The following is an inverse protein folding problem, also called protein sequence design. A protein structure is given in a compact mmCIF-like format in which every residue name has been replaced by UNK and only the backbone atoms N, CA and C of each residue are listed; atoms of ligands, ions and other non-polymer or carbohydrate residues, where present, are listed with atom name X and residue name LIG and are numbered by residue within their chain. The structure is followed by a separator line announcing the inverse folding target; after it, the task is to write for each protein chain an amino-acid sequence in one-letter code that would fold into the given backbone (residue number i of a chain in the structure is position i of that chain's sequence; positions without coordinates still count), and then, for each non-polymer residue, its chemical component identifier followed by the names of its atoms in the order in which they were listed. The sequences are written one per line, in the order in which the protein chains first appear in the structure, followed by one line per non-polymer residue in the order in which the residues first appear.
data_IF_592395130143
#
_entry.id   IF_592395130143
#
_cell.length_a   1.000
_cell.length_b   1.000
_cell.length_c   1.000
_cell.angle_alpha   90.00
_cell.angle_beta   90.00
_cell.angle_gamma   90.00
#
_symmetry.space_group_name_H-M   'P 1'
#
loop_
_entity.id
_entity.type
_entity.pdbx_description
1 polymer ?
#
# COMPACT_ATOMS: atom_id res chain seq x y z
N UNK A 1 1.23 -8.67 -9.19
CA UNK A 1 -0.02 -8.23 -10.04
C UNK A 1 0.19 -6.91 -10.43
N UNK A 2 -0.21 -6.28 -9.40
CA UNK A 2 -0.39 -4.51 -10.07
C UNK A 2 1.08 -4.32 -11.22
N UNK A 3 2.01 -4.42 -11.35
CA UNK A 3 2.99 -4.43 -12.20
C UNK A 3 2.80 -4.88 -14.27
N UNK A 4 2.31 -5.97 -13.79
CA UNK A 4 2.13 -7.45 -14.68
C UNK A 4 0.35 -6.58 -15.25
N UNK A 5 -0.46 -5.98 -14.64
CA UNK A 5 -1.80 -5.26 -15.06
C UNK A 5 -1.41 -4.22 -15.91
N UNK A 6 -0.46 -3.30 -15.71
CA UNK A 6 -0.01 -2.11 -16.04
C UNK A 6 0.71 -2.22 -17.30
N UNK A 7 1.59 -3.40 -17.49
CA UNK A 7 1.99 -3.74 -18.43
C UNK A 7 1.37 -4.11 -19.42
N UNK A 8 0.12 -5.27 -19.03
CA UNK A 8 -1.16 -5.15 -20.32
C UNK A 8 -1.48 -4.16 -20.51
N UNK A 9 -2.15 -3.17 -19.56
CA UNK A 9 -2.17 -1.98 -20.20
C UNK A 9 -1.85 -1.38 -20.87
N UNK A 10 -0.15 -1.18 -20.71
CA UNK A 10 0.67 -0.90 -21.75
C UNK A 10 0.59 -1.37 -23.73
N UNK A 11 0.52 -2.57 -23.48
CA UNK A 11 0.28 -3.04 -24.61
C UNK A 11 -1.47 -2.82 -24.96
N UNK A 12 -2.39 -2.73 -24.42
CA UNK A 12 -3.59 -2.86 -24.72
C UNK A 12 -3.80 -1.60 -26.31
N UNK A 13 -3.04 -0.27 -26.27
CA UNK A 13 -2.85 0.08 -27.65
C UNK A 13 -3.03 -0.70 -28.84
N UNK A 14 -1.96 -1.44 -28.73
CA UNK A 14 -1.48 -2.47 -30.11
C UNK A 14 -2.67 -3.69 -30.37
N UNK A 15 -3.52 -3.65 -29.43
CA UNK A 15 -4.12 -4.92 -29.94
C UNK A 15 -5.77 -4.18 -30.35
N UNK A 16 -5.66 -2.87 -30.07
CA UNK A 16 -7.31 -2.46 -29.73
C UNK A 16 -8.17 -2.72 -30.94
N UNK A 17 -8.02 -3.06 -32.19
CA UNK A 17 -8.51 -2.99 -33.60
C UNK A 17 -8.57 -4.49 -33.83
N UNK A 18 -8.00 -4.97 -32.76
CA UNK A 18 -8.45 -7.42 -32.71
C UNK A 18 -8.61 -7.30 -31.73
N UNK A 19 -10.20 -7.51 -31.56
CA UNK A 19 -11.17 -7.67 -30.83
C UNK A 19 -11.06 -8.62 -29.66
N UNK A 20 -10.52 -9.89 -30.10
CA UNK A 20 -10.42 -11.22 -29.14
C UNK A 20 -9.73 -10.76 -28.54
N UNK A 21 -8.20 -10.22 -28.81
CA UNK A 21 -6.71 -10.12 -27.73
C UNK A 21 -7.03 -9.12 -27.38
N UNK A 22 -8.02 -7.49 -27.24
CA UNK A 22 -7.81 -6.89 -26.55
C UNK A 22 -8.57 -7.38 -25.34
N UNK A 23 -10.14 -7.83 -25.62
CA UNK A 23 -10.84 -8.50 -24.40
C UNK A 23 -10.34 -9.19 -23.59
N UNK A 24 -9.26 -10.48 -24.18
CA UNK A 24 -8.15 -11.00 -23.13
C UNK A 24 -7.28 -10.53 -22.32
N UNK A 25 -6.69 -9.63 -23.07
CA UNK A 25 -5.40 -8.33 -22.29
C UNK A 25 -6.27 -7.36 -21.47
N UNK A 26 -7.44 -6.79 -21.54
CA UNK A 26 -8.04 -6.42 -20.57
C UNK A 26 -8.87 -7.15 -19.53
N UNK A 27 -9.27 -8.37 -19.71
CA UNK A 27 -9.73 -9.43 -18.69
C UNK A 27 -8.53 -9.78 -17.64
N UNK A 28 -7.22 -10.18 -18.42
CA UNK A 28 -6.04 -10.43 -17.90
C UNK A 28 -5.52 -9.19 -16.85
N UNK A 29 -5.37 -8.15 -17.39
CA UNK A 29 -5.68 -7.10 -16.28
C UNK A 29 -6.20 -6.23 -15.54
N UNK A 30 -7.59 -6.65 -15.12
CA UNK A 30 -8.70 -6.77 -14.66
C UNK A 30 -8.50 -7.33 -13.60
N UNK A 31 -8.33 -9.28 -13.86
CA UNK A 31 -8.00 -10.36 -13.04
C UNK A 31 -6.84 -9.56 -11.83
N UNK A 32 -5.47 -9.16 -12.64
CA UNK A 32 -4.66 -8.90 -12.25
C UNK A 32 -4.45 -7.82 -10.82
N UNK A 33 -5.22 -6.84 -11.52
CA UNK A 33 -5.78 -6.08 -10.57
C UNK A 33 -6.46 -6.03 -8.91
N UNK A 34 -7.49 -6.68 -9.15
CA UNK A 34 -8.99 -7.69 -8.48
C UNK A 34 -8.03 -8.09 -7.55
N UNK A 35 -6.69 -9.13 -7.35
CA UNK A 35 -6.07 -10.01 -7.21
C UNK A 35 -5.28 -9.08 -5.84
N UNK A 36 -4.64 -8.08 -6.84
CA UNK A 36 -3.71 -7.27 -5.90
C UNK A 36 -4.56 -6.33 -4.89
N UNK A 37 -5.41 -5.71 -5.48
CA UNK A 37 -6.69 -5.21 -4.68
C UNK A 37 -6.65 -6.30 -3.39
N UNK A 38 -6.98 -7.55 -3.12
CA UNK A 38 -7.06 -8.36 -2.24
C UNK A 38 -6.23 -9.10 -1.59
N UNK A 39 -4.81 -8.59 -2.16
CA UNK A 39 -3.45 -8.76 -1.57
C UNK A 39 -3.35 -7.74 0.25
N UNK A 40 -3.85 -6.25 -0.57
CA UNK A 40 -3.72 -5.27 0.35
C UNK A 40 -4.95 -4.09 0.16
N UNK A 41 -5.99 -3.95 1.15
CA UNK A 41 -6.54 -3.38 1.01
C UNK A 41 -6.45 -1.43 0.03
N UNK A 42 -5.40 -1.15 0.81
CA UNK A 42 -4.97 0.05 -0.03
C UNK A 42 -4.56 -0.27 -1.46
N UNK A 43 -4.39 -1.03 -1.97
CA UNK A 43 -4.39 -1.61 -3.35
C UNK A 43 -5.05 -1.15 -4.20
N UNK A 44 -6.14 -0.65 -3.82
CA UNK A 44 -7.75 -0.23 -4.58
C UNK A 44 -7.09 1.28 -4.89
N UNK A 45 -5.85 1.85 -4.55
CA UNK A 45 -5.39 3.10 -5.56
C UNK A 45 -4.40 3.00 -6.78
N UNK A 46 -4.26 1.32 -6.86
CA UNK A 46 -3.58 1.02 -8.31
C UNK A 46 -4.94 0.63 -9.55
N UNK A 47 -6.01 0.09 -8.57
CA UNK A 47 -7.16 0.08 -9.18
C UNK A 47 -8.17 1.58 -9.90
N UNK A 48 -7.71 2.71 -9.14
CA UNK A 48 -8.33 3.22 -9.91
C UNK A 48 -7.46 4.45 -10.66
N UNK A 49 -5.82 4.28 -10.52
CA UNK A 49 -5.06 4.52 -11.54
C UNK A 49 -5.04 3.71 -13.20
N UNK A 50 -5.30 2.70 -12.91
CA UNK A 50 -5.66 1.49 -13.62
C UNK A 50 -6.84 2.64 -14.47
N UNK A 51 -8.08 2.35 -14.20
CA UNK A 51 -8.93 2.98 -14.47
C UNK A 51 -9.08 4.24 -15.38
N UNK A 52 -8.42 5.13 -14.44
CA UNK A 52 -7.80 6.83 -15.40
C UNK A 52 -6.81 6.35 -16.48
N UNK A 53 -5.66 5.41 -16.42
CA UNK A 53 -5.02 5.15 -17.67
C UNK A 53 -5.84 5.07 -18.67
N UNK A 54 -7.10 3.93 -18.52
CA UNK A 54 -7.51 3.29 -19.66
C UNK A 54 -8.62 4.50 -20.02
N UNK A 55 -9.15 5.30 -19.36
CA UNK A 55 -9.69 6.67 -19.90
C UNK A 55 -9.08 7.46 -20.57
N UNK A 56 -7.76 7.57 -20.15
CA UNK A 56 -6.70 8.88 -20.75
C UNK A 56 -6.36 7.91 -22.15
N UNK A 57 -6.52 6.38 -21.75
CA UNK A 57 -6.26 5.96 -23.58
C UNK A 57 -6.88 6.54 -24.47
N UNK A 58 -8.34 6.69 -24.03
CA UNK A 58 -9.43 6.54 -25.23
C UNK A 58 -10.45 8.09 -25.43
N UNK A 59 -9.18 9.24 -24.43
CA UNK A 59 -9.64 10.55 -24.51
C UNK A 59 -9.49 10.78 -26.05
N UNK A 60 -9.21 10.80 -27.29
CA UNK A 60 -9.26 11.10 -28.71
C UNK A 60 -10.49 10.87 -29.37
N UNK A 61 -11.28 9.80 -28.39
CA UNK A 61 -12.85 9.53 -28.96
C UNK A 61 -13.86 10.17 -27.86
N UNK A 62 -13.34 11.36 -27.37
CA UNK A 62 -14.18 12.26 -26.78
C UNK A 62 -14.34 11.83 -25.45
N UNK A 63 -14.67 12.93 -24.16
CA UNK A 63 -14.75 12.92 -23.24
C UNK A 63 -15.21 12.12 -22.92
N UNK A 64 -16.93 11.87 -22.88
CA UNK A 64 -17.89 10.63 -22.75
C UNK A 64 -17.40 8.91 -22.70
N UNK A 65 -16.82 8.84 -23.65
CA UNK A 65 -16.12 7.39 -23.96
C UNK A 65 -14.85 7.58 -23.11
N UNK A 66 -14.10 8.28 -23.06
CA UNK A 66 -13.02 8.31 -21.67
C UNK A 66 -13.42 7.92 -20.35
N UNK A 67 -14.82 8.87 -20.34
CA UNK A 67 -15.27 7.99 -18.75
C UNK A 67 -16.01 7.14 -18.56
N UNK A 68 -16.74 6.49 -19.78
CA UNK A 68 -17.29 5.35 -19.71
C UNK A 68 -16.51 4.19 -19.32
N UNK A 69 -14.95 4.39 -20.15
CA UNK A 69 -14.31 3.04 -20.11
C UNK A 69 -13.37 3.31 -18.56
N UNK A 70 -13.24 4.72 -18.01
CA UNK A 70 -12.82 4.45 -16.55
C UNK A 70 -13.82 4.01 -16.05
N UNK A 71 -14.63 4.31 -15.78
CA UNK A 71 -15.97 3.96 -14.67
C UNK A 71 -16.34 2.73 -15.00
N UNK A 72 -16.19 2.35 -16.15
CA UNK A 72 -16.43 0.98 -16.41
C UNK A 72 -15.21 -0.11 -16.31
N UNK A 73 -14.26 -0.08 -16.08
CA UNK A 73 -12.66 -0.75 -15.92
C UNK A 73 -12.99 -0.66 -14.19
N UNK A 74 -12.93 0.69 -13.45
CA UNK A 74 -13.14 0.31 -11.88
C UNK A 74 -14.25 -0.41 -11.43
N UNK A 75 -15.41 -0.25 -11.56
CA UNK A 75 -16.61 -0.97 -11.35
C UNK A 75 -16.36 -2.60 -11.82
N UNK A 76 -16.11 -2.64 -12.89
CA UNK A 76 -15.67 -4.31 -13.45
C UNK A 76 -14.26 -5.00 -12.31
N UNK A 77 -13.52 -4.35 -12.41
CA UNK A 77 -12.48 -4.66 -11.12
C UNK A 77 -13.01 -5.14 -9.97
N UNK A 78 -13.83 -3.96 -9.06
CA UNK A 78 -14.06 -3.40 -7.93
C UNK A 78 -15.66 -5.03 -8.02
N UNK A 79 -16.04 -5.60 -9.00
CA UNK A 79 -16.79 -6.31 -8.80
C UNK A 79 -16.34 -7.50 -8.97
N UNK A 80 -15.51 -7.74 -9.65
CA UNK A 80 -14.26 -8.88 -10.06
C UNK A 80 -14.09 -9.37 -8.55
N UNK A 81 -13.25 -8.03 -7.78
CA UNK A 81 -12.47 -8.37 -6.58
C UNK A 81 -13.59 -8.75 -5.41
N UNK A 82 -14.57 -8.40 -5.46
CA UNK A 82 -15.94 -9.15 -4.49
C UNK A 82 -16.08 -10.75 -4.81
N UNK A 83 -16.41 -11.18 -6.27
CA UNK A 83 -16.54 -11.92 -6.93
C UNK A 83 -15.16 -13.29 -6.33
N UNK A 84 -13.87 -12.53 -6.45
CA UNK A 84 -12.69 -13.33 -5.89
C UNK A 84 -12.78 -13.58 -4.09
N UNK A 85 -12.95 -11.94 -3.80
CA UNK A 85 -12.71 -12.45 -2.39
C UNK A 85 -14.08 -13.74 -1.87
N UNK A 86 -15.49 -13.02 -2.32
CA UNK A 86 -16.27 -14.33 -2.20
C UNK A 86 -16.04 -15.76 -2.29
N UNK A 87 -15.10 -16.10 -3.25
CA UNK A 87 -14.56 -17.28 -4.19
C UNK A 87 -13.39 -18.10 -2.74
N UNK A 88 -12.78 -17.48 -2.89
CA UNK A 88 -11.67 -17.03 -1.49
C UNK A 88 -11.96 -17.96 -0.32
N UNK A 89 -13.13 -17.06 0.26
CA UNK A 89 -13.72 -16.86 1.95
C UNK A 89 -13.17 -18.56 2.40
N UNK A 90 -12.56 -18.94 2.90
CA UNK A 90 -12.60 -20.14 3.54
C UNK A 90 -14.20 -20.36 4.13
N UNK A 91 -14.76 -21.39 3.90
CA UNK A 91 -15.85 -21.82 4.63
C UNK A 91 -15.83 -21.87 6.35
N UNK A 92 -14.83 -22.23 6.48
CA UNK A 92 -14.45 -22.01 8.09
C UNK A 92 -14.42 -20.80 8.89
N UNK A 93 -14.23 -19.34 8.03
CA UNK A 93 -13.53 -18.24 8.72
C UNK A 93 -14.25 -17.34 9.08
N UNK A 94 -15.78 -18.18 8.92
CA UNK A 94 -16.98 -16.75 9.65
C UNK A 94 -17.10 -15.32 8.55
N UNK A 95 -17.83 -14.87 9.11
CA UNK A 95 -17.77 -13.51 8.67
C UNK A 95 -16.65 -12.80 8.71
N UNK A 96 -16.23 -11.57 7.24
CA UNK A 96 -14.92 -11.29 6.99
C UNK A 96 -15.22 -9.68 7.88
N UNK A 97 -14.16 -9.84 9.34
CA UNK A 97 -13.92 -8.84 10.18
C UNK A 97 -13.02 -7.84 10.00
N UNK A 98 -12.14 -8.30 8.94
CA UNK A 98 -10.28 -7.71 9.11
C UNK A 98 -10.87 -6.24 8.64
N UNK A 99 -11.41 -5.76 7.67
CA UNK A 99 -11.63 -4.46 7.69
C UNK A 99 -11.72 -3.42 8.87
N UNK A 100 -12.89 -3.94 9.35
CA UNK A 100 -13.51 -3.62 10.85
C UNK A 100 -12.52 -3.49 11.75
N UNK A 101 -12.16 -4.68 12.06
CA UNK A 101 -10.90 -4.17 12.80
C UNK A 101 -9.10 -3.84 12.79
N UNK A 102 -9.11 -3.92 10.93
CA UNK A 102 -7.99 -2.57 10.58
C UNK A 102 -8.14 -1.62 10.98
N UNK A 103 -9.41 -0.56 11.01
CA UNK A 103 -9.66 0.65 11.10
C UNK A 103 -9.65 1.07 12.41
N UNK A 104 -9.92 0.22 13.11
CA UNK A 104 -10.09 0.03 14.88
C UNK A 104 -8.73 -0.07 15.53
N UNK A 105 -7.50 -0.47 15.22
CA UNK A 105 -6.06 -0.70 15.29
C UNK A 105 -5.61 1.05 14.82
N UNK A 106 -6.18 1.36 13.86
CA UNK A 106 -5.50 2.84 13.46
C UNK A 106 -6.31 3.92 14.12
N UNK A 107 -7.77 3.63 14.55
CA UNK A 107 -8.11 4.47 15.53
C UNK A 107 -7.57 4.82 17.14
N UNK A 108 -7.03 3.46 17.52
CA UNK A 108 -6.52 3.61 19.23
C UNK A 108 -5.18 4.00 18.76
N UNK A 109 -4.27 3.89 17.94
CA UNK A 109 -3.10 3.92 17.75
C UNK A 109 -3.03 5.66 17.26
N UNK A 110 -3.28 5.96 16.55
CA UNK A 110 -4.14 7.63 16.42
C UNK A 110 -4.55 8.33 17.73
N UNK A 111 -5.54 7.97 18.48
CA UNK A 111 -5.62 8.62 19.55
C UNK A 111 -4.88 8.81 20.66
N UNK A 112 -4.21 7.38 20.98
CA UNK A 112 -2.71 7.53 21.79
C UNK A 112 -1.74 8.06 21.45
N UNK A 113 -1.12 7.54 19.84
CA UNK A 113 0.08 8.75 19.42
C UNK A 113 -0.62 10.34 19.31
N UNK A 114 -1.72 11.01 19.53
CA UNK A 114 -1.69 12.40 19.47
C UNK A 114 -1.72 12.95 21.11
N UNK A 115 -2.05 11.84 22.11
CA UNK A 115 -1.94 11.95 23.32
C UNK A 115 -0.62 12.06 23.46
N UNK A 116 0.67 11.43 22.87
CA UNK A 116 1.51 11.21 23.33
C UNK A 116 2.66 12.61 22.66
N UNK A 117 1.65 13.03 21.14
CA UNK A 117 2.52 14.23 21.07
C UNK A 117 1.86 15.75 21.42
N UNK A 118 1.11 15.73 21.81
CA UNK A 118 0.20 16.42 22.41
C UNK A 118 -0.26 16.48 23.93
N UNK A 119 -0.20 16.57 24.78
CA UNK A 119 0.04 16.48 26.53
C UNK A 119 -1.92 17.04 26.64
N UNK A 120 -1.74 17.97 26.24
CA UNK A 120 -2.75 18.99 26.28
C UNK A 120 -4.05 18.24 25.75
N UNK A 121 -3.79 17.37 24.97
CA UNK A 121 -5.33 16.55 24.36
C UNK A 121 -6.05 15.37 25.64
N UNK A 122 -6.98 15.76 25.20
CA UNK A 122 -7.91 14.60 26.01
C UNK A 122 -8.95 13.85 24.90
N UNK A 123 -9.05 12.44 25.84
CA UNK A 123 -9.88 11.71 25.07
C UNK A 123 -11.05 11.52 25.57
N UNK A 124 -11.88 12.78 25.53
CA UNK A 124 -13.13 13.54 26.34
C UNK A 124 -14.78 12.95 26.49
N UNK A 125 -14.50 11.77 24.86
CA UNK A 125 -15.98 11.06 25.31
C UNK A 125 -15.78 9.99 25.65
N UNK A 126 -14.69 9.08 25.51
CA UNK A 126 -14.15 8.40 26.00
C UNK A 126 -13.81 7.84 27.52
N UNK A 127 -13.31 9.30 28.23
CA UNK A 127 -13.36 9.70 29.78
C UNK A 127 -14.95 9.86 30.10
N UNK A 128 -15.65 9.98 29.90
CA UNK A 128 -16.99 10.40 30.01
C UNK A 128 -17.49 9.01 30.35
N UNK A 129 -17.37 8.42 28.91
CA UNK A 129 -18.01 7.15 28.88
C UNK A 129 -17.66 5.71 29.45
N UNK A 130 -16.33 5.39 29.55
CA UNK A 130 -15.38 4.76 29.75
C UNK A 130 -13.88 4.94 30.86
N UNK A 131 -14.39 5.77 31.92
CA UNK A 131 -12.84 6.37 32.28
C UNK A 131 -12.09 5.48 33.02
N UNK A 132 -11.77 3.82 32.91
CA UNK A 132 -10.95 2.82 33.03
C UNK A 132 -10.05 2.94 31.63
N UNK A 133 -10.83 3.22 30.66
CA UNK A 133 -10.17 2.86 29.45
C UNK A 133 -9.22 4.23 28.72
N UNK A 134 -10.33 5.23 29.32
CA UNK A 134 -9.32 6.54 29.18
C UNK A 134 -7.62 6.54 30.13
N UNK A 135 -8.13 6.36 31.29
CA UNK A 135 -6.99 5.84 32.11
C UNK A 135 -5.74 4.91 31.44
N UNK A 136 -6.50 3.78 30.91
CA UNK A 136 -5.39 3.03 30.24
C UNK A 136 -4.66 3.34 29.05
N UNK A 137 -5.40 4.36 28.53
CA UNK A 137 -4.70 5.33 27.16
C UNK A 137 -3.64 6.08 27.22
N UNK A 138 -3.82 6.94 28.59
CA UNK A 138 -2.98 7.67 29.36
C UNK A 138 -1.69 6.84 29.72
N UNK A 139 -1.95 5.73 30.24
CA UNK A 139 -0.81 4.87 30.26
C UNK A 139 0.01 4.39 29.45
N UNK A 140 -1.01 3.82 28.36
CA UNK A 140 -0.09 3.88 26.84
C UNK A 140 0.61 4.48 26.06
N UNK A 141 0.70 6.00 26.92
CA UNK A 141 1.52 6.78 26.01
C UNK A 141 3.15 6.53 26.48
N UNK A 142 3.13 5.96 27.67
CA UNK A 142 4.19 5.92 28.05
C UNK A 142 5.21 4.56 26.99
N UNK A 143 4.31 3.77 26.70
CA UNK A 143 5.06 2.49 25.82
C UNK A 143 4.69 2.70 24.31
N UNK A 144 3.88 4.06 23.83
CA UNK A 144 3.89 4.48 22.34
C UNK A 144 5.21 4.61 21.00
N UNK A 145 5.01 4.24 20.47
CA UNK A 145 6.09 4.17 19.50
C UNK A 145 5.81 4.63 18.21
N UNK A 146 6.40 5.11 17.51
CA UNK A 146 5.52 5.49 16.13
C UNK A 146 6.40 4.49 15.10
N UNK A 147 7.63 3.78 15.78
CA UNK A 147 7.93 2.32 15.22
C UNK A 147 6.85 1.21 14.71
N UNK A 148 6.37 1.15 15.82
CA UNK A 148 4.99 -0.12 15.97
C UNK A 148 3.62 -0.33 16.67
N UNK A 149 2.92 -0.43 16.26
CA UNK A 149 1.53 -0.54 17.12
C UNK A 149 1.86 -1.63 18.43
N UNK A 150 2.74 -2.72 17.84
CA UNK A 150 3.17 -3.99 18.71
C UNK A 150 3.49 -3.34 20.36
N UNK A 151 4.70 -2.24 20.22
CA UNK A 151 4.76 -1.63 21.63
C UNK A 151 3.76 -1.75 22.20
N UNK A 152 1.72 -1.55 22.30
CA UNK A 152 0.83 -1.54 22.70
C UNK A 152 1.48 -2.98 24.12
N UNK A 153 1.62 -4.04 23.41
CA UNK A 153 1.52 -5.46 24.00
C UNK A 153 2.43 -5.12 25.21
N UNK A 154 3.12 -4.33 25.58
CA UNK A 154 4.15 -3.51 26.86
C UNK A 154 3.53 -3.58 28.05
N UNK A 155 2.37 -2.44 27.85
CA UNK A 155 1.21 -2.75 28.56
C UNK A 155 0.02 -3.64 28.86
N UNK A 156 0.06 -4.75 29.34
CA UNK A 156 -0.61 -5.98 29.81
C UNK A 156 -1.82 -5.51 30.20
N UNK A 157 -2.46 -3.84 30.60
CA UNK A 157 -3.51 -3.57 30.88
C UNK A 157 -3.96 -2.77 29.39
N UNK A 158 -3.05 -2.34 28.57
CA UNK A 158 -3.82 -1.32 27.72
C UNK A 158 -4.83 -2.28 26.56
N UNK A 159 -4.80 -3.08 25.82
CA UNK A 159 -5.29 -4.19 25.03
C UNK A 159 -6.92 -4.51 25.63
N UNK A 160 -7.05 -5.31 26.87
CA UNK A 160 -8.13 -5.60 27.82
C UNK A 160 -8.99 -4.37 27.95
N UNK A 161 -8.59 -3.41 28.13
CA UNK A 161 -9.79 -2.03 28.15
C UNK A 161 -9.70 -1.21 27.34
N UNK A 162 -8.77 -1.39 25.92
CA UNK A 162 -9.34 -0.31 24.98
C UNK A 162 -10.25 -1.52 23.60
N UNK A 163 -9.94 -2.50 23.41
CA UNK A 163 -10.92 -3.88 22.87
C UNK A 163 -12.06 -3.87 22.97
N UNK A 164 -13.01 -3.93 23.90
CA UNK A 164 -14.35 -4.06 24.69
C UNK A 164 -14.88 -2.66 23.79
N UNK A 165 -13.83 -1.34 24.41
CA UNK A 165 -14.85 0.04 23.49
C UNK A 165 -15.48 -0.22 21.93
N UNK A 166 -17.33 0.22 22.10
CA UNK A 166 -18.30 0.46 21.21
C UNK A 166 -17.61 1.32 19.88
N UNK A 167 -17.78 0.59 19.02
CA UNK A 167 -17.02 1.44 17.61
C UNK A 167 -17.35 2.74 17.05
N UNK A 168 -18.84 2.74 17.42
CA UNK A 168 -19.56 4.21 17.29
C UNK A 168 -18.52 5.53 18.06
N UNK A 169 -18.25 5.01 19.80
CA UNK A 169 -17.70 5.80 20.44
C UNK A 169 -16.63 6.39 20.02
N UNK A 170 -15.28 5.04 19.78
CA UNK A 170 -14.22 5.32 18.96
C UNK A 170 -14.11 5.95 18.37
N UNK A 171 -14.67 5.68 16.71
CA UNK A 171 -14.86 6.05 15.55
C UNK A 171 -15.56 7.95 15.98
N UNK A 172 -16.33 7.82 17.20
CA UNK A 172 -16.35 9.28 17.25
C UNK A 172 -15.39 10.51 17.98
N UNK A 173 -14.68 9.80 18.75
CA UNK A 173 -13.39 10.32 19.78
C UNK A 173 -12.43 10.52 18.26
N UNK A 174 -12.36 9.48 17.45
CA UNK A 174 -11.21 9.75 16.40
C UNK A 174 -11.68 10.55 15.23
N UNK A 175 -12.89 11.03 15.02
CA UNK A 175 -13.04 12.19 14.49
C UNK A 175 -13.02 12.94 14.98
N UNK A 176 -13.29 13.25 16.33
CA UNK A 176 -12.79 14.48 17.41
C UNK A 176 -11.70 15.52 17.19
N UNK A 177 -10.75 14.30 17.57
CA UNK A 177 -9.40 14.24 17.06
C UNK A 177 -9.14 15.00 15.74
N UNK A 178 -9.75 14.19 14.29
CA UNK A 178 -9.16 15.05 12.92
C UNK A 178 -9.89 15.92 12.86
N UNK A 179 -10.97 16.52 13.51
CA UNK A 179 -11.52 18.30 13.23
C UNK A 179 -11.78 18.49 14.03
N UNK A 180 -11.75 18.20 15.43
CA UNK A 180 -10.97 19.48 16.29
C UNK A 180 -10.00 19.74 16.78
N UNK A 181 -9.01 18.92 16.64
CA UNK A 181 -7.60 18.92 16.42
C UNK A 181 -6.40 18.72 15.83
N UNK A 182 -6.82 18.86 14.61
CA UNK A 182 -6.22 18.67 13.44
C UNK A 182 -4.21 18.78 13.50
N UNK A 183 -3.62 19.41 14.50
CA UNK A 183 -2.68 19.48 15.18
C UNK A 183 -1.92 18.15 15.33
N UNK A 184 -2.82 17.98 16.41
CA UNK A 184 -2.22 16.77 17.26
C UNK A 184 -2.01 15.43 16.18
N UNK A 185 -3.31 15.27 15.68
CA UNK A 185 -3.68 14.23 14.36
C UNK A 185 -2.48 14.53 13.10
N UNK A 186 -2.42 15.52 12.72
CA UNK A 186 -1.55 15.41 11.48
C UNK A 186 0.06 15.48 12.39
N UNK A 187 0.67 16.01 13.28
CA UNK A 187 1.68 15.76 14.27
C UNK A 187 2.27 14.19 14.08
N UNK A 188 1.75 13.21 14.63
CA UNK A 188 1.18 12.11 14.69
C UNK A 188 1.36 11.28 13.24
N UNK A 189 0.55 11.46 12.46
CA UNK A 189 0.45 10.79 11.56
C UNK A 189 1.81 11.67 10.70
N UNK A 190 2.34 12.52 10.56
CA UNK A 190 3.66 12.96 9.79
C UNK A 190 4.85 12.16 10.90
N UNK A 191 4.80 11.62 12.18
CA UNK A 191 6.17 11.04 12.99
C UNK A 191 5.89 9.93 12.17
N UNK A 192 4.69 8.72 12.39
CA UNK A 192 4.63 7.76 11.92
C UNK A 192 4.99 7.39 10.18
N UNK A 193 4.35 8.48 9.36
CA UNK A 193 4.56 8.21 7.79
C UNK A 193 6.46 8.72 7.72
N UNK A 194 7.05 9.50 8.35
CA UNK A 194 8.42 9.90 8.36
C UNK A 194 9.02 8.83 8.66
N UNK A 195 8.28 7.37 9.73
CA UNK A 195 9.52 6.39 9.97
C UNK A 195 9.38 5.46 9.04
N UNK A 196 8.17 4.82 8.19
CA UNK A 196 7.40 4.22 6.95
C UNK A 196 8.17 4.70 5.84
N UNK A 197 8.32 5.42 5.57
CA UNK A 197 9.05 6.67 4.37
C UNK A 197 10.10 6.96 4.12
N UNK A 198 10.71 7.75 5.60
CA UNK A 198 12.37 8.08 5.33
C UNK A 198 12.82 6.45 5.80
N UNK A 199 12.83 6.15 7.04
CA UNK A 199 12.90 4.72 7.46
C UNK A 199 14.18 5.13 8.18
N UNK A 200 13.93 6.34 9.45
CA UNK A 200 15.45 6.33 10.17
C UNK A 200 16.48 5.56 10.83
N UNK A 201 16.22 4.39 11.29
CA UNK A 201 16.29 3.27 11.94
C UNK A 201 15.93 2.28 10.96
N UNK A 202 16.30 1.95 10.10
CA UNK A 202 16.42 0.52 8.88
C UNK A 202 16.20 -0.76 9.58
N UNK A 203 17.06 -0.96 10.91
CA UNK A 203 17.39 -2.48 11.32
C UNK A 203 16.12 -2.55 12.30
N UNK A 204 15.15 -1.59 12.67
CA UNK A 204 13.97 -1.61 13.79
C UNK A 204 12.64 -1.97 12.80
N UNK A 205 12.89 -1.75 11.59
CA UNK A 205 11.33 -1.29 10.32
C UNK A 205 11.41 -2.77 9.57
N UNK A 206 12.25 -3.99 9.94
CA UNK A 206 12.62 -5.14 9.08
C UNK A 206 12.51 -5.44 7.58
N UNK A 207 13.44 -4.89 7.07
CA UNK A 207 13.40 -4.74 5.80
C UNK A 207 13.92 -6.26 5.45
N UNK A 208 14.60 -7.15 5.89
CA UNK A 208 14.93 -8.57 6.10
C UNK A 208 14.22 -9.32 6.99
N UNK A 209 13.64 -10.24 7.06
CA UNK A 209 13.41 -11.36 8.16
C UNK A 209 13.91 -12.34 7.76
N UNK A 210 14.61 -13.20 8.53
CA UNK A 210 15.30 -14.18 8.59
C UNK A 210 15.07 -15.39 9.63
N UNK A 211 15.13 -16.69 9.23
CA UNK A 211 14.70 -17.72 10.16
C UNK A 211 13.09 -17.99 10.20
N UNK A 212 12.81 -18.38 11.54
CA UNK A 212 11.29 -18.76 11.97
C UNK A 212 11.58 -18.30 13.34
N UNK A 213 10.09 -17.54 13.54
CA UNK A 213 10.33 -16.66 14.87
C UNK A 213 8.46 -16.61 15.11
N UNK A 214 7.93 -17.34 16.41
CA UNK A 214 6.21 -17.47 17.30
C UNK A 214 6.39 -18.03 18.18
N UNK A 215 5.14 -18.18 18.46
CA UNK A 215 4.55 -19.02 19.73
C UNK A 215 4.80 -20.25 19.70
N UNK A 216 5.68 -20.94 20.98
CA UNK A 216 5.95 -22.33 20.24
C UNK A 216 4.68 -23.35 20.49
N UNK A 217 4.11 -23.21 20.77
CA UNK A 217 2.60 -24.34 20.58
C UNK A 217 2.11 -23.81 19.08
N UNK A 218 2.21 -22.93 18.29
CA UNK A 218 2.13 -22.88 16.86
C UNK A 218 3.65 -22.97 16.11
N UNK A 219 4.34 -23.31 15.95
CA UNK A 219 6.12 -23.36 15.51
C UNK A 219 5.98 -24.48 15.72
N UNK A 220 5.48 -25.37 17.02
CA UNK A 220 5.66 -27.28 16.97
C UNK A 220 4.59 -27.61 16.22
N UNK A 221 3.44 -26.98 16.36
CA UNK A 221 2.20 -27.58 15.67
C UNK A 221 2.46 -27.27 13.84
N UNK A 222 3.21 -26.98 13.51
CA UNK A 222 3.85 -26.72 11.93
C UNK A 222 5.29 -27.58 11.57
N UNK A 223 5.67 -28.27 12.83
CA UNK A 223 7.00 -29.07 12.80
C UNK A 223 8.12 -27.99 11.90
N UNK A 224 7.83 -27.23 12.31
CA UNK A 224 8.90 -25.85 12.23
C UNK A 224 9.64 -25.71 14.20
N UNK A 225 11.29 -25.22 13.88
CA UNK A 225 11.73 -25.14 15.00
C UNK A 225 12.30 -23.46 15.13
N UNK A 226 11.88 -22.79 16.01
CA UNK A 226 12.34 -21.57 16.53
C UNK A 226 14.20 -21.33 16.01
N UNK A 227 14.60 -20.14 15.39
CA UNK A 227 15.83 -20.06 15.02
C UNK A 227 16.21 -20.06 14.14
N UNK A 228 17.28 -19.60 13.42
CA UNK A 228 18.39 -19.24 12.03
C UNK A 228 19.10 -20.19 12.11
N UNK A 229 19.36 -20.76 11.26
CA UNK A 229 19.82 -21.66 10.26
C UNK A 229 21.27 -20.95 9.70
N UNK A 230 22.26 -21.41 9.42
CA UNK A 230 23.44 -20.86 8.82
C UNK A 230 22.91 -19.74 7.00
N UNK A 231 22.09 -20.23 6.66
CA UNK A 231 21.47 -20.02 5.54
C UNK A 231 20.88 -18.63 5.78
N UNK A 232 20.11 -18.10 6.52
CA UNK A 232 19.60 -17.31 7.14
C UNK A 232 20.44 -16.06 7.58
N UNK A 233 21.09 -16.89 8.05
CA UNK A 233 22.75 -15.79 8.51
C UNK A 233 23.47 -15.04 7.67
N UNK A 234 23.50 -16.02 6.68
CA UNK A 234 24.23 -15.28 5.50
C UNK A 234 23.04 -14.33 4.58
N UNK A 235 21.73 -14.83 4.37
CA UNK A 235 21.01 -14.02 4.22
C UNK A 235 21.04 -12.58 4.56
N UNK A 236 21.00 -12.45 5.84
CA UNK A 236 21.12 -11.35 7.09
C UNK A 236 21.79 -10.67 6.66
N UNK A 237 23.04 -11.19 6.93
CA UNK A 237 25.13 -10.88 6.57
C UNK A 237 24.85 -10.19 5.26
N UNK A 238 24.55 -10.87 4.24
CA UNK A 238 24.12 -10.06 2.43
C UNK A 238 23.35 -9.19 2.34
N UNK A 239 21.84 -8.76 2.95
CA UNK A 239 21.16 -8.10 2.62
C UNK A 239 21.23 -6.47 4.24
N UNK A 240 22.17 -6.88 5.34
CA UNK A 240 22.96 -5.60 5.96
C UNK A 240 23.42 -4.82 5.31
N UNK A 241 24.55 -5.60 4.43
CA UNK A 241 25.45 -4.79 3.37
C UNK A 241 25.35 -3.74 2.93
N UNK A 242 23.74 -3.49 2.71
CA UNK A 242 22.83 -2.56 2.05
C UNK A 242 22.34 -1.71 2.76
N UNK A 243 22.40 -1.93 4.02
CA UNK A 243 21.58 -0.94 5.08
C UNK A 243 22.57 0.53 4.94
N UNK A 244 21.31 1.44 4.80
CA UNK A 244 22.16 2.88 4.73
C UNK A 244 22.66 3.37 3.11
N UNK A 245 22.47 2.52 2.30
CA UNK A 245 22.57 2.50 1.02
C UNK A 245 21.38 2.90 0.28
N UNK A 246 21.31 3.52 -1.01
CA UNK A 246 19.84 3.80 -1.59
C UNK A 246 19.10 2.89 -2.06
N UNK A 247 19.63 1.49 -1.51
CA UNK A 247 18.88 0.22 -2.22
C UNK A 247 18.21 -0.03 -1.35
N UNK A 248 18.12 0.33 -0.21
CA UNK A 248 17.06 -0.07 1.02
C UNK A 248 16.93 1.55 1.28
N UNK A 249 16.16 2.32 0.63
CA UNK A 249 15.76 3.60 0.71
C UNK A 249 14.28 3.79 -0.22
N UNK A 250 12.60 4.13 0.69
CA UNK A 250 12.24 4.20 -0.39
C UNK A 250 12.08 5.85 -1.00
N UNK A 251 12.75 6.72 -0.58
CA UNK A 251 12.83 8.00 -0.92
C UNK A 251 13.46 7.97 -2.27
N UNK A 252 14.55 7.39 -2.20
CA UNK A 252 15.40 6.73 -3.35
C UNK A 252 14.38 6.66 -4.87
N UNK A 253 13.49 5.41 -4.24
CA UNK A 253 12.78 5.33 -5.18
C UNK A 253 11.66 5.88 -5.53
N UNK A 254 11.43 6.70 -4.73
CA UNK A 254 10.20 7.22 -5.04
C UNK A 254 10.38 8.83 -5.70
N UNK A 255 11.81 9.04 -5.80
CA UNK A 255 12.58 10.11 -6.65
C UNK A 255 12.57 9.52 -7.99
N UNK A 256 12.83 8.37 -8.33
CA UNK A 256 13.03 6.93 -9.10
C UNK A 256 11.30 7.40 -10.14
N UNK A 257 10.40 6.90 -9.32
CA UNK A 257 8.95 6.94 -9.27
C UNK A 257 8.76 8.43 -10.26
N UNK A 258 8.77 9.53 -9.51
CA UNK A 258 8.87 10.77 -9.77
C UNK A 258 9.23 10.93 -11.50
N UNK A 259 10.64 11.13 -11.70
CA UNK A 259 11.37 11.20 -12.48
C UNK A 259 10.82 10.35 -13.93
N UNK A 260 10.94 8.97 -13.59
CA UNK A 260 10.09 8.52 -14.91
C UNK A 260 8.92 8.68 -14.98
N UNK A 261 7.97 9.10 -14.04
CA UNK A 261 6.55 9.71 -14.29
C UNK A 261 6.77 10.82 -14.80
N UNK A 262 7.25 11.79 -14.67
CA UNK A 262 7.26 13.13 -15.80
C UNK A 262 8.29 12.74 -16.79
N UNK A 263 8.97 12.10 -17.40
CA UNK A 263 9.85 11.62 -18.14
C UNK A 263 8.59 11.06 -19.32
N UNK A 264 8.07 10.09 -18.83
CA UNK A 264 6.67 9.37 -19.94
C UNK A 264 5.98 10.56 -20.29
N UNK A 265 5.21 10.93 -19.17
CA UNK A 265 4.62 11.91 -19.54
C UNK A 265 4.48 13.02 -20.29
N UNK A 266 6.06 13.05 -20.76
CA UNK A 266 6.08 14.31 -21.47
C UNK A 266 6.76 13.45 -22.64
N UNK A 267 7.14 12.30 -22.89
CA UNK A 267 7.19 11.74 -24.19
C UNK A 267 5.98 11.38 -24.69
N UNK A 268 4.72 11.38 -24.18
CA UNK A 268 3.07 11.02 -24.57
C UNK A 268 2.95 9.82 -25.63
N UNK A 269 3.72 9.08 -25.35
CA UNK A 269 3.06 7.87 -26.31
C UNK A 269 2.38 6.74 -25.38
N UNK A 270 1.23 6.30 -26.10
CA UNK A 270 0.27 5.59 -25.73
C UNK A 270 0.82 4.65 -24.56
N UNK A 271 1.90 3.83 -24.84
CA UNK A 271 2.25 2.52 -23.51
C UNK A 271 2.92 3.62 -22.39
N UNK A 272 3.44 4.26 -22.61
CA UNK A 272 4.03 5.55 -21.98
C UNK A 272 3.22 5.78 -20.62
N UNK A 273 1.70 6.24 -20.87
CA UNK A 273 0.57 6.23 -19.77
C UNK A 273 0.68 5.35 -18.58
N UNK A 274 0.42 4.17 -19.38
CA UNK A 274 0.12 2.72 -18.54
C UNK A 274 1.49 2.97 -17.58
N UNK A 275 2.27 2.80 -18.05
CA UNK A 275 3.57 2.90 -17.01
C UNK A 275 4.19 4.40 -16.17
N UNK A 276 3.62 5.55 -16.92
CA UNK A 276 3.44 6.67 -15.96
C UNK A 276 2.25 6.43 -14.56
N UNK A 277 0.70 5.86 -15.51
CA UNK A 277 0.11 5.26 -14.68
C UNK A 277 0.41 4.53 -12.94
N UNK A 278 1.19 3.44 -13.60
CA UNK A 278 2.04 2.32 -12.38
C UNK A 278 2.87 3.13 -11.67
N UNK A 279 3.52 3.93 -12.17
CA UNK A 279 4.49 4.89 -10.86
C UNK A 279 3.88 5.66 -10.42
N UNK A 280 2.77 6.39 -10.91
CA UNK A 280 2.10 7.63 -10.22
C UNK A 280 1.26 6.49 -8.74
N UNK A 281 0.23 5.18 -9.22
CA UNK A 281 -0.22 4.40 -8.71
C UNK A 281 0.79 4.12 -7.03
N UNK A 282 1.99 3.78 -7.44
CA UNK A 282 2.92 3.72 -6.48
C UNK A 282 3.17 4.52 -5.41
N UNK A 283 3.40 6.02 -5.80
CA UNK A 283 3.26 7.14 -4.94
C UNK A 283 2.04 7.16 -4.36
N UNK A 284 1.18 7.68 -5.16
CA UNK A 284 -0.22 7.15 -4.44
C UNK A 284 -0.43 6.14 -3.14
N UNK A 285 -0.52 5.46 -3.81
CA UNK A 285 -0.26 4.16 -2.78
C UNK A 285 0.75 3.82 -1.43
N UNK A 286 1.96 4.79 -1.54
CA UNK A 286 2.68 5.14 -0.15
C UNK A 286 2.57 6.27 -0.02
N UNK A 287 1.39 7.08 -0.37
CA UNK A 287 0.72 8.05 0.61
C UNK A 287 -0.46 8.16 1.06
N UNK A 288 -0.91 6.82 0.61
CA UNK A 288 -1.92 6.41 1.71
C UNK A 288 -1.39 5.98 3.11
N UNK A 289 -0.27 5.37 3.25
CA UNK A 289 0.22 5.14 4.74
C UNK A 289 0.13 6.19 5.74
N UNK A 290 0.59 7.71 4.98
CA UNK A 290 0.04 8.79 5.60
C UNK A 290 -1.26 8.39 6.50
N UNK A 291 -1.85 7.94 6.24
CA UNK A 291 -3.68 8.19 6.74
C UNK A 291 -3.96 6.18 7.54
N UNK A 292 -2.70 5.23 7.14
CA UNK A 292 -3.47 3.63 7.77
C UNK A 292 -2.27 3.45 8.41
N UNK A 293 -1.17 3.73 8.29
CA UNK A 293 0.38 3.08 8.86
C UNK A 293 0.10 3.53 10.51
N UNK A 294 1.00 1.90 10.60
CA UNK A 294 0.71 1.41 12.10
C UNK A 294 2.15 0.97 12.58
N UNK A 295 2.79 1.10 11.28
CA UNK A 295 4.29 0.23 11.63
C UNK A 295 5.06 0.96 10.86
N UNK A 296 6.62 0.86 11.10
CA UNK A 296 7.06 1.12 10.05
C UNK A 296 8.02 0.21 9.00
N UNK A 297 7.32 -1.07 9.19
CA UNK A 297 7.47 -2.51 8.26
C UNK A 297 8.01 -2.00 6.65
N UNK A 298 8.98 -1.86 6.56
CA UNK A 298 10.27 -1.41 4.74
C UNK A 298 9.37 -2.41 3.71
N UNK A 299 8.86 -3.40 3.74
CA UNK A 299 8.03 -4.28 3.11
C UNK A 299 6.91 -3.41 2.83
N UNK A 300 5.65 -2.99 3.63
CA UNK A 300 4.90 -2.22 3.22
C UNK A 300 4.87 -1.38 1.84
N UNK A 301 6.38 -1.14 1.66
CA UNK A 301 6.82 0.22 0.41
C UNK A 301 7.47 -0.12 -0.60
N UNK A 302 7.56 -1.97 -0.73
CA UNK A 302 8.09 -2.45 -1.95
C UNK A 302 7.33 -2.42 -2.81
N UNK A 303 6.29 -2.09 -2.82
CA UNK A 303 5.66 -1.99 -4.44
C UNK A 303 6.16 -0.61 -5.27
N UNK A 304 6.44 0.43 -3.98
CA UNK A 304 6.99 1.66 -4.81
C UNK A 304 8.07 1.24 -5.38
N UNK A 305 9.22 0.44 -4.48
CA UNK A 305 10.92 0.04 -5.15
C UNK A 305 10.41 -0.87 -6.15
N UNK A 306 10.00 -2.06 -6.63
CA UNK A 306 9.98 -2.53 -7.57
C UNK A 306 9.28 -1.65 -8.59
N UNK A 307 8.26 -0.92 -8.18
CA UNK A 307 7.59 -0.21 -9.80
C UNK A 307 8.66 0.76 -10.13
N UNK A 308 9.31 1.38 -9.16
CA UNK A 308 10.30 2.01 -9.44
C UNK A 308 11.59 1.81 -10.68
N UNK A 309 12.34 0.24 -9.72
CA UNK A 309 12.86 -0.66 -11.03
C UNK A 309 12.56 -0.85 -12.21
N UNK A 310 10.81 -1.43 -12.22
CA UNK A 310 10.33 -1.65 -13.36
C UNK A 310 9.96 -0.23 -14.59
N UNK A 311 9.93 0.91 -14.19
CA UNK A 311 9.90 1.95 -14.88
C UNK A 311 11.39 2.32 -14.99
N UNK A 312 12.29 2.01 -14.40
CA UNK A 312 13.56 2.44 -15.27
C UNK A 312 14.42 1.16 -16.22
N UNK A 313 13.66 -0.16 -16.04
CA UNK A 313 13.79 -1.09 -17.23
C UNK A 313 13.26 -0.71 -18.25
N UNK A 314 11.72 -0.50 -18.61
CA UNK A 314 10.69 -0.09 -18.98
C UNK A 314 11.60 1.35 -19.85
N UNK A 315 12.19 1.97 -19.69
CA UNK A 315 13.19 3.23 -19.88
C UNK A 315 14.47 3.07 -20.57
N UNK A 316 15.29 1.81 -20.12
CA UNK A 316 16.35 1.34 -20.44
C UNK A 316 16.16 -0.05 -21.89
N UNK A 317 14.82 0.00 -22.09
CA UNK A 317 14.49 -0.87 -23.51
C UNK A 317 14.60 0.58 -24.40
N UNK A 318 14.01 1.20 -24.33
CA UNK A 318 13.94 2.16 -25.28
C UNK A 318 13.92 3.95 -24.60
N UNK A 319 14.92 4.13 -24.53
CA UNK A 319 15.49 5.43 -24.35
C UNK A 319 15.60 6.82 -25.03
N UNK A 320 14.60 6.67 -25.90
CA UNK A 320 14.53 7.47 -27.17
C UNK A 320 13.74 8.53 -26.54
N UNK A 321 13.84 10.00 -26.72
CA UNK A 321 12.91 10.98 -25.95
C UNK A 321 11.74 11.32 -27.21
N UNK A 322 11.90 10.58 -28.57
CA UNK A 322 10.19 10.46 -29.04
C UNK A 322 10.75 8.68 -29.61
N UNK A 323 9.70 7.99 -29.63
CA UNK A 323 9.17 7.10 -30.28
C UNK A 323 8.46 7.61 -31.84
N UNK A 324 9.67 7.39 -33.00
CA UNK A 324 9.42 7.86 -34.05
C UNK A 324 8.20 7.27 -34.41
N UNK A 325 6.83 8.00 -34.93
CA UNK A 325 5.62 7.26 -35.06
C UNK A 325 5.87 6.94 -36.46
N UNK A 326 6.59 6.29 -36.58
CA UNK A 326 7.25 5.79 -38.46
C UNK A 326 7.95 4.36 -38.56
N UNK A 327 7.82 3.86 -37.43
CA UNK A 327 7.73 2.17 -37.85
C UNK A 327 6.82 1.51 -38.24
N UNK A 328 6.69 1.44 -39.31
CA UNK A 328 5.37 0.87 -40.15
C UNK A 328 5.67 -0.44 -39.76
N UNK A 329 4.16 -1.04 -38.81
CA UNK A 329 3.64 -2.33 -38.13
C UNK A 329 4.42 -3.31 -39.37
N UNK A 330 4.27 -3.27 -40.56
CA UNK A 330 4.97 -4.03 -41.79
C UNK A 330 6.59 -4.48 -41.72
N UNK A 331 7.33 -3.64 -41.26
CA UNK A 331 8.30 -3.88 -41.21
C UNK A 331 9.37 -5.08 -39.93
N UNK A 332 8.60 -5.90 -40.67
CA UNK A 332 9.62 -7.68 -39.65
C UNK A 332 11.09 -7.83 -40.68
N UNK A 333 12.13 -7.42 -40.30
CA UNK A 333 13.30 -7.75 -40.40
C UNK A 333 13.55 -8.79 -41.27
N UNK A 334 14.11 -9.11 -42.44
CA UNK A 334 14.15 -10.19 -43.19
C UNK A 334 15.60 -10.82 -42.38
#
# INVERSE_FOLDING_TARGET
LAIASFTCLAHIPRFWDRPGLRWLVLIAAMVLLATAALVRQNGLVAVLMAAIVLGVLRRCEGWRRALVWAVGALVATLVLAQVLAAVAQPKSAGEDKAGGIGVRIVQHYDLIGAMAHDPTYRVSRIEQAHPAAAAAMRRGVTVYSPERVDFFERDPTLGPNIWPMPNDLVGAEWRNLITKHPKAYLAHRADVFGWVFLTPKLERCLPVFVGVEGPEPLVASLNLVNGRDPADISLANYATYFYGTPVFSHVVYALIALAVAGFLLWRRDEADYAIAGLMLSALGFTASFFVISIACDYRYLYFLDLAAMTGLFYLALDPSLRRSSDTDPRSIPA
#
